data_IF_150374263858
#
_entry.id   IF_150374263858
#
_cell.length_a   1.000
_cell.length_b   1.000
_cell.length_c   1.000
_cell.angle_alpha   90.00
_cell.angle_beta   90.00
_cell.angle_gamma   90.00
#
_symmetry.space_group_name_H-M   'P 1'
#
loop_
_entity.id
_entity.type
_entity.pdbx_description
1 polymer ?
#
# COMPACT_ATOMS: atom_id res chain seq x y z
N UNK A 1 8.06 11.71 9.09
CA UNK A 1 6.20 11.08 9.05
C UNK A 1 5.56 11.76 9.33
N UNK A 2 4.69 12.19 8.80
CA UNK A 2 3.56 14.06 8.67
C UNK A 2 2.47 13.20 9.44
N UNK A 3 2.04 11.47 9.80
CA UNK A 3 0.85 11.09 9.84
C UNK A 3 0.63 9.89 9.77
N UNK A 4 -0.68 8.74 10.20
CA UNK A 4 -0.82 7.68 10.00
C UNK A 4 -2.28 7.61 9.06
N UNK A 5 -2.55 6.90 8.66
CA UNK A 5 -3.56 6.50 8.11
C UNK A 5 -4.32 5.59 8.63
N UNK A 6 -6.02 5.62 8.82
CA UNK A 6 -6.70 4.44 9.37
C UNK A 6 -7.31 3.64 8.34
N UNK A 7 -7.98 2.23 8.45
CA UNK A 7 -8.31 1.81 7.96
C UNK A 7 -9.59 2.25 6.69
N UNK A 8 -9.52 1.93 5.32
CA UNK A 8 -10.45 2.84 4.80
C UNK A 8 -10.91 4.45 4.71
N UNK A 9 -9.76 4.92 5.29
CA UNK A 9 -9.48 6.59 5.47
C UNK A 9 -8.88 6.76 3.69
N UNK A 10 -9.39 8.32 3.35
CA UNK A 10 -8.81 8.25 1.97
C UNK A 10 -8.04 9.47 2.44
N UNK A 11 -6.60 9.25 2.11
CA UNK A 11 -5.41 10.42 2.11
C UNK A 11 -6.02 11.46 1.15
N UNK A 12 -6.15 12.65 2.14
CA UNK A 12 -6.74 14.01 1.69
C UNK A 12 -5.62 14.82 1.15
N UNK A 13 -4.36 14.91 1.16
CA UNK A 13 -3.46 15.05 0.59
C UNK A 13 -2.05 14.49 -0.11
N UNK A 14 -1.46 14.73 -1.31
CA UNK A 14 -0.29 14.16 -1.41
C UNK A 14 0.66 14.13 -0.77
N UNK A 15 1.74 13.17 -0.83
CA UNK A 15 3.21 13.32 -0.39
C UNK A 15 3.95 13.76 -1.21
N UNK A 16 4.92 14.99 -0.33
CA UNK A 16 5.65 15.95 -1.06
C UNK A 16 7.07 15.10 -0.68
N UNK A 17 8.21 15.14 -1.25
CA UNK A 17 9.26 14.86 -0.92
C UNK A 17 9.78 14.71 0.17
N UNK A 18 10.33 14.09 0.73
CA UNK A 18 11.17 13.70 2.17
C UNK A 18 9.54 13.31 3.38
N UNK A 19 8.38 13.24 3.05
CA UNK A 19 7.60 12.56 3.66
C UNK A 19 7.38 10.91 3.48
N UNK A 20 6.79 10.65 4.49
CA UNK A 20 6.08 9.14 4.69
C UNK A 20 4.81 9.43 5.48
N UNK A 21 3.92 8.67 5.31
CA UNK A 21 2.68 8.40 6.12
C UNK A 21 2.64 7.06 6.62
N UNK A 22 2.42 6.86 7.79
CA UNK A 22 2.16 5.29 7.91
C UNK A 22 0.97 4.57 7.71
N UNK A 23 0.85 3.56 6.54
CA UNK A 23 -0.18 2.96 6.29
C UNK A 23 -0.68 1.53 6.58
N UNK A 24 -1.76 1.22 7.15
CA UNK A 24 -2.29 -0.16 6.98
C UNK A 24 -2.25 -1.03 6.01
N UNK A 25 -1.53 -2.33 5.82
CA UNK A 25 -2.28 -3.57 4.91
C UNK A 25 -3.81 -3.43 4.47
N UNK A 26 -3.50 -2.83 3.02
CA UNK A 26 -5.10 -2.77 2.49
C UNK A 26 -5.86 -1.65 2.68
N UNK A 27 -4.96 -0.43 3.19
CA UNK A 27 -5.32 0.47 2.91
C UNK A 27 -4.98 1.50 1.86
N UNK A 28 -5.63 2.91 1.39
CA UNK A 28 -5.11 3.32 0.57
C UNK A 28 -3.76 4.27 0.84
N UNK A 29 -3.21 4.35 -0.38
CA UNK A 29 -2.06 4.87 -0.73
C UNK A 29 -1.95 6.19 -1.07
N UNK A 30 -1.47 7.10 -0.49
CA UNK A 30 -1.42 8.83 -0.68
C UNK A 30 -1.06 8.76 -2.42
N UNK A 31 -1.50 9.85 -3.22
CA UNK A 31 -1.15 10.47 -4.27
C UNK A 31 1.33 10.81 -3.93
N UNK A 32 1.79 10.53 -4.86
CA UNK A 32 2.96 10.57 -4.78
C UNK A 32 4.03 9.64 -4.30
N UNK A 33 2.80 8.66 -3.48
CA UNK A 33 3.96 7.86 -2.39
C UNK A 33 4.56 6.62 -3.79
N UNK A 34 5.91 6.31 -3.79
CA UNK A 34 6.98 5.35 -4.76
C UNK A 34 6.69 4.29 -4.16
N UNK A 35 6.78 4.13 -2.85
CA UNK A 35 6.62 2.41 -2.19
C UNK A 35 6.02 2.55 -0.85
N UNK A 36 5.75 0.92 -0.33
CA UNK A 36 5.53 1.04 0.91
C UNK A 36 6.47 0.06 1.54
N UNK A 37 7.20 0.05 2.62
CA UNK A 37 8.06 -0.30 3.74
C UNK A 37 7.85 -1.18 4.74
N UNK A 38 7.71 -2.36 5.06
CA UNK A 38 7.26 -2.86 6.39
C UNK A 38 7.61 -2.27 7.32
N UNK A 39 6.39 -2.25 8.31
CA UNK A 39 6.90 -1.58 9.42
C UNK A 39 7.62 -1.83 10.51
N UNK A 40 8.59 -3.31 10.52
CA UNK A 40 9.44 -4.37 10.53
C UNK A 40 10.93 -3.91 9.75
N UNK A 41 10.75 -3.35 8.96
CA UNK A 41 11.61 -2.86 8.29
C UNK A 41 12.53 -1.30 8.38
N UNK A 42 11.34 -0.85 8.75
CA UNK A 42 11.90 0.81 9.29
C UNK A 42 12.67 1.35 10.93
N UNK A 43 12.79 2.10 10.72
CA UNK A 43 13.49 2.44 12.21
C UNK A 43 13.01 4.16 12.06
N UNK A 44 11.94 4.37 12.79
CA UNK A 44 11.44 6.04 13.24
C UNK A 44 12.13 6.30 14.24
N UNK A 45 12.27 7.78 14.23
CA UNK A 45 13.48 8.55 15.64
C UNK A 45 13.34 9.45 15.09
N UNK A 46 12.53 10.98 15.74
CA UNK A 46 12.45 12.25 15.72
C UNK A 46 11.33 12.38 14.84
N UNK A 47 10.42 11.73 14.58
CA UNK A 47 9.76 11.65 13.10
C UNK A 47 10.55 11.37 11.85
N UNK A 48 11.30 11.01 11.87
CA UNK A 48 12.83 10.82 10.72
C UNK A 48 11.92 9.13 10.38
N UNK A 49 11.82 8.83 9.35
CA UNK A 49 12.03 7.35 8.70
C UNK A 49 13.44 7.15 8.27
N UNK A 50 13.90 5.66 8.90
CA UNK A 50 15.43 4.82 8.16
C UNK A 50 14.89 3.90 7.08
N UNK A 51 15.00 3.50 6.18
CA UNK A 51 14.78 2.09 6.09
C UNK A 51 16.12 1.45 6.24
N UNK A 52 16.01 0.03 7.03
CA UNK A 52 16.63 -1.23 7.39
C UNK A 52 17.12 -1.89 5.69
N UNK A 53 16.37 -1.82 5.09
CA UNK A 53 16.40 -1.85 3.47
C UNK A 53 16.38 -1.92 2.36
N UNK A 54 16.87 -2.03 1.19
CA UNK A 54 16.68 -1.18 -0.24
C UNK A 54 15.50 -1.63 -0.75
N UNK A 55 14.89 -0.08 -1.16
CA UNK A 55 13.47 -0.15 -1.22
C UNK A 55 13.46 0.34 -2.66
N UNK A 56 12.95 -0.28 -4.11
CA UNK A 56 12.77 -0.21 -4.81
C UNK A 56 11.41 0.77 -5.48
N UNK A 57 10.78 1.52 -6.35
CA UNK A 57 9.67 2.02 -6.61
C UNK A 57 8.62 0.83 -7.19
N UNK A 58 7.54 1.01 -6.70
CA UNK A 58 6.32 0.29 -6.29
C UNK A 58 6.05 -1.11 -5.72
N UNK A 59 7.93 -1.04 -4.89
CA UNK A 59 7.57 -2.27 -3.61
C UNK A 59 6.46 -2.06 -2.85
N UNK A 60 5.69 -3.21 -2.31
CA UNK A 60 4.36 -3.68 -1.46
C UNK A 60 2.90 -2.56 -2.12
N UNK A 61 3.13 -2.63 -3.56
CA UNK A 61 1.77 -1.88 -3.55
C UNK A 61 0.92 -2.85 -4.48
N UNK A 62 -0.58 -2.92 -4.37
CA UNK A 62 -1.36 -4.01 -4.92
C UNK A 62 -2.03 -2.52 -5.95
N UNK A 63 -1.35 -3.70 -7.47
CA UNK A 63 -2.29 -2.35 -8.33
C UNK A 63 -3.88 -2.94 -8.45
N UNK A 64 -4.57 -1.92 -9.12
CA UNK A 64 -6.02 -1.65 -9.41
C UNK A 64 -6.38 -3.03 -10.31
N UNK A 65 -6.71 -4.12 -10.08
CA UNK A 65 -6.88 -5.08 -10.79
C UNK A 65 -6.22 -6.34 -11.23
N UNK A 66 -4.78 -6.14 -10.21
CA UNK A 66 -3.70 -6.73 -9.81
C UNK A 66 -4.46 -8.50 -10.02
N UNK A 67 -5.54 -8.68 -9.16
CA UNK A 67 -6.22 -10.42 -8.92
C UNK A 67 -6.73 -10.60 -10.10
N UNK A 68 -7.76 -9.22 -10.55
CA UNK A 68 -8.94 -9.70 -11.45
C UNK A 68 -9.40 -8.89 -12.13
N UNK A 69 -8.99 -8.81 -13.49
CA UNK A 69 -9.71 -7.79 -14.37
C UNK A 69 -11.26 -7.32 -14.24
N UNK A 70 -11.74 -5.95 -14.78
CA UNK A 70 -13.68 -6.02 -15.17
C UNK A 70 -13.30 -6.68 -15.99
N UNK A 71 -14.37 -7.97 -16.21
CA UNK A 71 -15.19 -8.42 -17.03
C UNK A 71 -14.53 -9.55 -17.04
N UNK A 72 -13.28 -10.31 -16.23
CA UNK A 72 -12.58 -11.68 -16.32
C UNK A 72 -14.03 -12.56 -15.56
N UNK A 73 -14.09 -13.81 -16.12
CA UNK A 73 -15.21 -15.02 -15.63
C UNK A 73 -14.21 -15.84 -14.76
N UNK A 74 -14.56 -15.36 -13.72
CA UNK A 74 -13.62 -16.11 -12.67
C UNK A 74 -14.28 -17.61 -11.77
N UNK A 75 -15.85 -17.50 -12.64
CA UNK A 75 -16.05 -18.96 -12.14
C UNK A 75 -17.29 -19.56 -13.25
N UNK A 76 -16.75 -20.61 -14.18
CA UNK A 76 -17.45 -21.58 -15.63
C UNK A 76 -19.08 -21.80 -14.80
N UNK A 77 -19.81 -22.10 -15.78
CA UNK A 77 -20.64 -22.79 -15.43
C UNK A 77 -20.10 -24.28 -14.78
N UNK A 78 -21.44 -24.51 -14.03
CA UNK A 78 -21.09 -26.14 -13.31
C UNK A 78 -19.63 -26.29 -12.58
N UNK A 79 -18.94 -25.00 -11.91
CA UNK A 79 -18.01 -25.03 -11.28
C UNK A 79 -18.28 -25.45 -9.67
N UNK A 80 -18.13 -26.50 -9.06
CA UNK A 80 -18.01 -26.85 -7.96
C UNK A 80 -17.23 -25.94 -6.62
N UNK A 81 -18.40 -24.95 -5.64
CA UNK A 81 -17.39 -24.19 -4.98
C UNK A 81 -16.98 -24.92 -3.74
N UNK A 82 -15.95 -24.66 -3.08
CA UNK A 82 -15.38 -25.28 -1.77
C UNK A 82 -14.62 -24.03 -1.13
N UNK A 83 -14.49 -23.95 0.12
CA UNK A 83 -13.87 -23.00 0.54
C UNK A 83 -12.21 -22.63 0.62
#
# INVERSE_FOLDING_TARGET
VVGQLTMGEVPNSPLVPGQAVGVLTGGLVPDGAVAVIPHEKVQIKDNYLKSLEFVKPGNNFKQPGEDFHKGDLILGQSTRITP
#
